data_IF_168132912442
#
_entry.id   IF_168132912442
#
_cell.length_a   1.000
_cell.length_b   1.000
_cell.length_c   1.000
_cell.angle_alpha   90.00
_cell.angle_beta   90.00
_cell.angle_gamma   90.00
#
_symmetry.space_group_name_H-M   'P 1'
#
loop_
_entity.id
_entity.type
_entity.pdbx_description
1 polymer ?
#
# COMPACT_ATOMS: atom_id res chain seq x y z
N UNK A 1 6.92 0.35 7.36
CA UNK A 1 6.73 -1.17 7.57
C UNK A 1 8.13 -1.39 7.24
N UNK A 2 8.27 -2.59 7.93
CA UNK A 2 9.77 -3.03 7.94
C UNK A 2 10.17 -3.32 6.58
N UNK A 3 11.13 -3.72 5.78
CA UNK A 3 11.63 -4.38 5.27
C UNK A 3 11.99 -5.76 5.17
N UNK A 4 12.59 -6.16 6.20
CA UNK A 4 12.52 -7.63 6.90
C UNK A 4 10.88 -8.06 6.68
N UNK A 5 9.73 -7.59 7.05
CA UNK A 5 8.20 -8.03 6.98
C UNK A 5 8.42 -8.67 4.91
N UNK A 6 8.17 -7.68 4.80
CA UNK A 6 8.22 -8.39 2.77
C UNK A 6 9.21 -9.12 2.48
N UNK A 7 10.18 -9.26 3.02
CA UNK A 7 11.32 -10.30 2.33
C UNK A 7 10.78 -11.24 3.15
N UNK A 8 10.12 -12.12 4.44
CA UNK A 8 10.15 -12.85 5.20
C UNK A 8 8.56 -13.74 4.62
N UNK A 9 7.76 -12.52 3.96
CA UNK A 9 6.31 -13.24 3.63
C UNK A 9 6.25 -14.55 2.13
N UNK A 10 5.66 -15.47 2.87
CA UNK A 10 5.24 -16.74 2.14
C UNK A 10 4.22 -16.72 1.93
N UNK A 11 2.87 -16.14 2.03
CA UNK A 11 1.92 -16.27 1.07
C UNK A 11 1.46 -14.87 0.55
N UNK A 12 1.30 -13.89 1.12
CA UNK A 12 -0.11 -12.65 1.00
C UNK A 12 1.34 -11.17 1.22
N UNK A 13 1.36 -10.44 0.45
CA UNK A 13 1.88 -9.33 0.08
C UNK A 13 0.77 -8.29 -0.39
N UNK A 14 -0.04 -7.33 0.74
CA UNK A 14 -1.26 -6.59 -0.06
C UNK A 14 -0.74 -5.28 0.30
N UNK A 15 -0.92 -4.22 -0.57
CA UNK A 15 -0.38 -2.61 0.04
C UNK A 15 -1.95 -1.85 -0.75
N UNK A 16 -2.26 -1.25 -0.33
CA UNK A 16 -3.51 -0.33 0.08
C UNK A 16 -3.06 1.47 -0.25
N UNK A 17 -2.67 2.47 -0.68
CA UNK A 17 -2.40 3.37 -0.54
C UNK A 17 -2.72 4.74 -1.35
N UNK A 18 -3.00 5.64 -1.26
CA UNK A 18 -3.42 6.86 -1.89
C UNK A 18 -1.73 6.84 -3.01
N UNK A 19 -0.61 7.11 -1.97
CA UNK A 19 0.47 8.13 -3.18
C UNK A 19 1.77 6.81 -3.15
N UNK A 20 1.79 6.06 -1.79
CA UNK A 20 2.65 4.94 -1.23
C UNK A 20 4.21 5.32 -2.05
N UNK A 21 4.43 6.68 -2.71
CA UNK A 21 6.12 7.14 -3.05
C UNK A 21 7.11 6.46 -1.76
N UNK A 22 6.81 6.58 -0.78
CA UNK A 22 7.53 6.96 0.44
C UNK A 22 8.19 4.94 0.56
N UNK A 23 7.63 4.50 0.22
CA UNK A 23 8.11 3.01 0.15
C UNK A 23 9.20 3.03 -1.19
N UNK A 24 9.42 3.39 -2.11
CA UNK A 24 10.53 3.13 -2.71
C UNK A 24 11.86 4.19 -2.17
N UNK A 25 11.37 5.40 -1.18
CA UNK A 25 12.70 5.98 -0.77
C UNK A 25 12.98 5.55 0.32
N UNK A 26 12.28 4.33 1.31
CA UNK A 26 12.48 4.50 2.34
C UNK A 26 12.79 3.10 2.36
N UNK A 27 12.82 2.34 1.41
CA UNK A 27 12.98 0.82 1.45
C UNK A 27 14.11 0.49 0.17
N UNK A 28 15.37 0.57 0.12
CA UNK A 28 16.60 0.42 -0.51
C UNK A 28 16.18 -1.22 -1.53
N UNK A 29 15.70 -1.05 -2.67
CA UNK A 29 15.41 -2.26 -3.51
C UNK A 29 14.01 -2.65 -3.69
N UNK A 30 12.74 -1.55 -3.23
CA UNK A 30 11.78 -2.22 -2.63
C UNK A 30 10.90 -2.94 -4.27
N UNK A 31 10.94 -2.46 -5.41
CA UNK A 31 10.61 -3.17 -6.40
C UNK A 31 11.16 -4.92 -6.85
N UNK A 32 12.60 -5.22 -6.36
CA UNK A 32 13.34 -6.15 -6.59
C UNK A 32 13.08 -6.93 -5.51
N UNK A 33 12.76 -6.55 -4.27
CA UNK A 33 12.01 -7.18 -2.89
C UNK A 33 10.57 -7.99 -3.57
N UNK A 34 9.73 -6.82 -3.78
CA UNK A 34 8.43 -7.43 -4.34
C UNK A 34 8.45 -8.71 -5.13
N UNK A 35 9.69 -8.50 -6.80
CA UNK A 35 10.05 -9.69 -7.10
C UNK A 35 10.29 -10.22 -6.77
N UNK A 36 11.08 -10.33 -5.86
CA UNK A 36 11.55 -11.85 -5.21
C UNK A 36 10.67 -12.25 -4.62
N UNK A 37 9.70 -11.74 -3.56
CA UNK A 37 8.35 -12.56 -3.20
C UNK A 37 7.80 -13.03 -4.58
N UNK A 38 7.14 -12.78 -5.25
CA UNK A 38 6.38 -13.22 -6.87
C UNK A 38 7.37 -14.65 -6.89
N UNK A 39 8.59 -14.33 -7.36
CA UNK A 39 9.64 -15.83 -7.50
C UNK A 39 9.25 -16.75 -6.27
N UNK A 40 9.41 -16.60 -5.25
CA UNK A 40 8.68 -17.19 -3.91
C UNK A 40 7.61 -18.20 -4.10
N UNK A 41 6.80 -17.66 -5.02
CA UNK A 41 5.25 -17.49 -5.16
C UNK A 41 4.46 -17.18 -4.11
N UNK A 42 4.38 -15.69 -3.38
CA UNK A 42 3.97 -15.25 -3.38
C UNK A 42 3.05 -13.92 -3.89
N UNK A 43 1.64 -14.22 -3.39
CA UNK A 43 0.94 -13.22 -4.28
C UNK A 43 1.11 -11.75 -3.74
N UNK A 44 1.21 -10.81 -4.81
CA UNK A 44 1.58 -9.38 -4.86
C UNK A 44 0.09 -8.88 -4.78
N UNK A 45 -0.19 -7.75 -4.29
CA UNK A 45 -1.71 -6.85 -4.46
C UNK A 45 -0.80 -5.60 -3.89
N UNK A 46 -0.80 -4.70 -5.09
CA UNK A 46 -0.68 -3.38 -4.54
C UNK A 46 -1.71 -2.35 -5.27
N UNK A 47 -2.61 -1.55 -4.58
CA UNK A 47 -3.65 -0.69 -4.97
C UNK A 47 -3.24 0.71 -4.81
N UNK A 48 -3.30 1.29 -5.71
CA UNK A 48 -2.80 2.97 -5.57
C UNK A 48 -4.05 3.49 -5.96
N UNK A 49 -4.34 5.06 -5.56
CA UNK A 49 -4.96 6.04 -5.75
C UNK A 49 -5.17 6.18 -7.20
N UNK A 50 -6.33 6.21 -7.86
CA UNK A 50 -6.40 7.45 -9.78
C UNK A 50 -6.01 8.48 -9.00
N UNK A 51 -5.00 9.18 -9.91
CA UNK A 51 -4.64 10.21 -10.14
C UNK A 51 -5.55 11.54 -10.49
N UNK A 52 -6.64 10.80 -11.27
CA UNK A 52 -8.01 11.41 -11.54
C UNK A 52 -9.03 11.48 -11.09
N UNK A 53 -9.13 10.98 -9.57
CA UNK A 53 -9.95 10.60 -8.76
C UNK A 53 -10.53 11.78 -7.95
N UNK A 54 -11.81 11.78 -7.78
CA UNK A 54 -12.30 13.34 -6.68
C UNK A 54 -11.44 12.60 -5.23
N UNK A 55 -11.39 11.28 -4.88
CA UNK A 55 -11.12 10.70 -3.81
C UNK A 55 -9.51 11.37 -3.45
N UNK A 56 -8.87 11.04 -4.55
CA UNK A 56 -7.54 11.54 -4.52
C UNK A 56 -7.26 12.99 -4.46
N UNK A 57 -7.95 13.91 -5.31
CA UNK A 57 -7.89 15.40 -4.87
C UNK A 57 -8.23 15.72 -3.91
N UNK A 58 -9.76 15.43 -2.76
CA UNK A 58 -10.27 15.82 -1.68
C UNK A 58 -8.80 15.56 -0.97
N UNK A 59 -8.55 14.18 -0.15
CA UNK A 59 -7.46 13.53 0.41
C UNK A 59 -5.91 14.65 0.00
N UNK A 60 -5.57 15.14 -1.23
CA UNK A 60 -4.82 16.35 -1.32
C UNK A 60 -5.21 17.39 -0.94
N UNK A 61 -6.07 18.48 -0.76
CA UNK A 61 -6.58 19.00 0.07
C UNK A 61 -6.58 19.07 1.51
N UNK A 62 -7.36 18.28 2.02
CA UNK A 62 -6.99 17.48 3.03
C UNK A 62 -5.53 17.97 4.22
N UNK A 63 -4.56 16.93 3.06
CA UNK A 63 -3.11 16.91 3.52
C UNK A 63 -2.28 17.77 3.40
N UNK A 64 -2.81 19.04 2.84
CA UNK A 64 -2.49 20.93 2.10
C UNK A 64 -1.28 20.56 1.49
N UNK A 65 -1.26 19.11 0.61
CA UNK A 65 -0.74 19.26 -0.92
C UNK A 65 -0.91 19.31 -2.15
N UNK A 66 -1.98 19.36 -2.14
CA UNK A 66 -3.42 19.50 -3.73
C UNK A 66 -2.70 18.18 -4.27
N UNK A 67 -2.74 18.99 -5.31
CA UNK A 67 -2.38 18.10 -6.67
C UNK A 67 -0.94 17.21 -6.61
N UNK A 68 -0.11 18.05 -5.53
CA UNK A 68 1.26 16.62 -5.30
C UNK A 68 1.13 15.10 -4.72
N UNK A 69 -0.57 15.05 -4.48
CA UNK A 69 -0.98 13.61 -4.31
C UNK A 69 -1.09 12.92 -5.13
N UNK A 70 -1.78 13.19 -6.16
CA UNK A 70 -1.94 13.05 -8.03
C UNK A 70 -0.43 12.45 -8.24
N UNK A 71 0.23 13.80 -8.50
CA UNK A 71 1.31 13.07 -8.92
C UNK A 71 2.54 12.33 -8.13
N UNK A 72 2.53 12.01 -6.56
CA UNK A 72 2.72 10.81 -6.11
C UNK A 72 2.30 9.84 -6.83
N UNK A 73 0.72 9.33 -6.67
CA UNK A 73 0.24 8.29 -7.33
C UNK A 73 0.75 7.70 -8.76
N UNK A 74 0.54 8.86 -9.95
CA UNK A 74 1.40 8.38 -10.86
C UNK A 74 2.56 8.24 -10.93
N UNK A 75 3.59 8.67 -10.00
CA UNK A 75 4.95 8.63 -10.00
C UNK A 75 4.81 6.62 -8.92
N UNK A 76 4.04 6.67 -8.55
CA UNK A 76 4.45 4.99 -7.48
C UNK A 76 3.74 4.27 -8.91
N UNK A 77 2.74 4.60 -9.77
CA UNK A 77 2.40 3.43 -10.98
C UNK A 77 3.35 3.19 -11.88
N UNK A 78 4.23 4.65 -12.24
CA UNK A 78 5.19 4.49 -12.98
C UNK A 78 6.58 3.78 -12.87
N UNK A 79 6.44 3.90 -10.76
CA UNK A 79 7.78 3.14 -10.15
C UNK A 79 7.33 1.41 -10.76
N UNK A 80 6.28 1.22 -10.32
CA UNK A 80 5.48 -0.07 -10.16
C UNK A 80 5.39 -1.00 -12.45
N UNK A 81 5.14 -0.19 -13.07
CA UNK A 81 5.30 -0.27 -14.23
C UNK A 81 6.08 -1.89 -14.51
N UNK A 82 7.28 -1.60 -14.56
CA UNK A 82 8.11 -2.98 -14.79
C UNK A 82 7.95 -3.88 -13.88
N UNK A 83 7.29 -4.04 -13.44
CA UNK A 83 6.42 -5.52 -12.48
C UNK A 83 5.33 -5.68 -13.10
N UNK A 84 4.54 -4.74 -13.60
CA UNK A 84 3.07 -5.57 -14.66
C UNK A 84 2.56 -6.51 -15.48
N UNK A 85 4.34 -7.24 -16.00
CA UNK A 85 3.83 -8.44 -16.44
C UNK A 85 4.58 -9.53 -15.62
N UNK A 86 5.01 -9.80 -14.57
CA UNK A 86 4.97 -10.22 -13.37
C UNK A 86 4.05 -10.82 -12.87
N UNK A 87 4.71 -12.47 -13.04
CA UNK A 87 3.39 -13.57 -12.38
C UNK A 87 3.33 -13.74 -10.94
N UNK A 88 1.80 -13.68 -10.60
CA UNK A 88 1.28 -13.07 -9.16
C UNK A 88 1.65 -11.93 -8.98
N UNK A 89 1.63 -11.17 -9.12
CA UNK A 89 1.85 -9.34 -9.15
C UNK A 89 0.49 -8.59 -9.66
N UNK A 90 -0.04 -8.48 -9.06
CA UNK A 90 -1.37 -7.68 -9.07
C UNK A 90 -0.81 -6.03 -8.70
N UNK A 91 -0.99 -5.00 -9.94
CA UNK A 91 -1.52 -3.40 -9.91
C UNK A 91 -2.58 -2.90 -10.04
N UNK A 92 -3.28 -2.69 -9.20
CA UNK A 92 -4.44 -2.10 -9.38
C UNK A 92 -4.56 -0.27 -8.93
N UNK A 93 -5.79 0.69 -9.78
CA UNK A 93 -5.89 1.75 -9.24
C UNK A 93 -6.96 1.65 -8.84
N UNK A 94 -7.45 2.70 -7.38
CA UNK A 94 -8.51 2.98 -6.55
C UNK A 94 -9.31 3.70 -6.79
N UNK A 95 -10.53 4.12 -7.36
CA UNK A 95 -11.16 6.12 -6.35
C UNK A 95 -12.18 5.64 -5.49
N UNK A 96 -12.12 4.85 -5.00
CA UNK A 96 -12.65 5.17 -3.38
C UNK A 96 -11.74 5.87 -2.35
N UNK A 97 -12.78 6.58 -1.75
CA UNK A 97 -12.11 7.18 -0.07
C UNK A 97 -11.57 6.28 1.02
N UNK A 98 -10.44 6.49 1.19
CA UNK A 98 -9.50 5.37 2.23
C UNK A 98 -9.66 6.12 3.60
N UNK A 99 -10.01 5.52 4.63
CA UNK A 99 -9.99 5.58 5.85
C UNK A 99 -8.69 5.39 6.30
N UNK A 100 -8.20 4.39 5.56
CA UNK A 100 -6.88 3.70 6.49
C UNK A 100 -6.28 3.24 5.15
N UNK A 101 -4.62 3.66 5.11
CA UNK A 101 -3.37 2.84 4.19
C UNK A 101 -3.53 1.95 5.01
N UNK A 102 -3.23 0.17 3.93
CA UNK A 102 -3.33 -1.28 4.66
C UNK A 102 -1.79 -1.57 3.93
N UNK A 103 -1.43 -2.33 4.65
CA UNK A 103 -0.02 -3.04 4.39
C UNK A 103 0.60 -4.15 4.86
N UNK A 104 -0.27 -5.16 4.22
CA UNK A 104 -0.13 -6.68 4.95
C UNK A 104 0.93 -7.60 4.76
N UNK A 105 1.87 -8.10 5.33
CA UNK A 105 2.24 -9.51 4.71
C UNK A 105 2.30 -10.77 6.19
N UNK A 106 1.13 -11.71 5.08
CA UNK A 106 0.69 -13.11 5.56
C UNK A 106 0.15 -12.60 7.21
N UNK A 107 0.55 -12.68 7.68
CA UNK A 107 -0.54 -12.51 9.19
C UNK A 107 0.04 -11.37 9.72
N UNK A 108 0.48 -10.49 9.27
CA UNK A 108 0.37 -8.72 10.23
C UNK A 108 0.18 -8.33 8.82
N UNK A 109 -0.76 -7.04 9.41
CA UNK A 109 -1.36 -6.48 9.11
C UNK A 109 -0.82 -4.69 9.80
N UNK A 110 -0.25 -3.99 9.25
CA UNK A 110 0.12 -2.62 9.39
C UNK A 110 -1.09 -1.68 8.81
N UNK A 111 -2.06 -1.05 9.64
CA UNK A 111 -3.27 0.34 9.71
C UNK A 111 -2.45 1.10 9.62
N UNK A 112 -2.95 2.17 9.25
CA UNK A 112 -2.48 3.62 8.85
C UNK A 112 -3.48 4.58 8.42
N UNK A 113 -4.63 4.59 9.92
CA UNK A 113 -5.47 5.60 9.48
C UNK A 113 -5.23 6.72 9.68
N UNK A 114 -5.72 7.25 8.28
CA UNK A 114 -5.69 8.78 7.87
C UNK A 114 -6.49 9.97 8.89
N UNK A 115 -5.22 10.40 9.85
CA UNK A 115 -5.76 11.79 10.63
C UNK A 115 -6.60 12.64 9.62
N UNK A 116 -7.35 13.19 10.17
CA UNK A 116 -8.30 14.51 9.25
C UNK A 116 -7.46 15.54 9.38
N UNK A 117 -7.10 16.18 8.00
CA UNK A 117 -6.67 17.58 8.12
C UNK A 117 -4.88 16.90 8.58
N UNK A 118 -4.37 15.95 8.69
CA UNK A 118 -2.87 15.71 8.94
C UNK A 118 -2.31 15.00 7.56
N UNK A 119 -1.21 15.52 7.68
CA UNK A 119 0.04 14.68 5.98
C UNK A 119 -0.21 12.97 6.61
N UNK A 120 -0.01 12.38 5.46
CA UNK A 120 0.00 10.99 5.99
C UNK A 120 1.42 10.50 6.38
N UNK A 121 2.58 11.04 6.76
CA UNK A 121 3.88 11.05 8.03
C UNK A 121 3.46 11.08 9.25
N UNK A 122 2.06 11.38 9.50
CA UNK A 122 2.15 12.00 11.00
C UNK A 122 1.00 10.71 11.46
N UNK A 123 0.40 10.15 10.43
CA UNK A 123 -0.76 8.94 10.68
C UNK A 123 -0.12 7.84 11.51
N UNK A 124 -0.99 7.39 12.38
CA UNK A 124 -0.29 6.42 13.44
C UNK A 124 -0.48 5.02 12.25
N UNK A 125 0.78 4.08 12.95
CA UNK A 125 1.17 3.13 12.39
C UNK A 125 0.63 1.93 13.57
N UNK A 126 -0.46 1.60 12.98
CA UNK A 126 -1.25 0.29 13.87
C UNK A 126 -0.66 -1.11 13.49
N UNK A 127 -0.06 -1.67 14.55
CA UNK A 127 0.06 -3.42 14.14
C UNK A 127 -0.50 -4.31 14.30
N UNK A 128 -1.36 -5.33 13.62
CA UNK A 128 -2.07 -6.11 14.10
C UNK A 128 -2.08 -7.38 13.53
N UNK A 129 -1.59 -8.65 14.86
CA UNK A 129 -1.47 -9.40 14.19
C UNK A 129 -2.71 -10.67 13.96
N UNK A 130 -2.24 -11.57 13.22
CA UNK A 130 -3.94 -12.09 13.06
C UNK A 130 -4.32 -12.97 14.45
N UNK A 131 -3.47 -13.62 15.56
CA UNK A 131 -4.29 -14.09 16.50
C UNK A 131 -4.76 -12.65 17.46
N UNK A 132 -4.06 -11.47 17.36
CA UNK A 132 -4.89 -10.76 18.50
C UNK A 132 -6.35 -10.04 17.66
N UNK A 133 -6.44 -10.39 16.52
CA UNK A 133 -7.92 -10.02 15.77
C UNK A 133 -8.60 -11.23 14.80
N UNK A 134 -8.78 -12.09 15.44
CA UNK A 134 -9.21 -12.91 14.72
C UNK A 134 -10.39 -12.46 13.62
N UNK A 135 -11.39 -12.18 14.07
CA UNK A 135 -12.59 -11.35 13.25
C UNK A 135 -12.32 -10.69 12.14
N UNK A 136 -11.15 -9.82 12.62
CA UNK A 136 -10.93 -9.12 11.27
C UNK A 136 -10.49 -9.66 9.84
N UNK A 137 -9.47 -10.32 10.35
CA UNK A 137 -8.67 -11.47 9.45
C UNK A 137 -9.60 -12.67 9.17
N UNK A 138 -11.23 -13.30 9.41
CA UNK A 138 -11.77 -14.32 9.23
C UNK A 138 -12.66 -13.21 8.35
N UNK A 139 -12.76 -12.16 8.27
CA UNK A 139 -13.70 -11.15 7.38
C UNK A 139 -12.79 -10.28 6.38
N UNK A 140 -11.85 -10.02 6.28
CA UNK A 140 -10.81 -9.36 5.85
C UNK A 140 -10.95 -10.21 4.38
N UNK A 141 -11.81 -10.09 3.04
CA UNK A 141 -11.03 -10.35 2.14
C UNK A 141 -10.06 -9.27 1.20
N UNK A 142 -9.19 -9.30 1.36
CA UNK A 142 -8.35 -8.37 0.50
C UNK A 142 -8.62 -7.82 -1.01
N UNK A 143 -9.12 -6.49 -0.99
CA UNK A 143 -9.77 -6.59 -2.21
C UNK A 143 -9.34 -6.73 -3.51
#
# INVERSE_FOLDING_TARGET
MEGALLRNAVEHIDILVYGGTFLFDGLPRFTKILAAATKRGVAVRFIIGDAKSTAVAQRGEEERIGAALAARCQMTLARLQPLSDTPAMEIRTHTTPLYTSMFRADDTLIANPHLYGAPASDNPAIVIKRDDAPDLWNNHNSP
#
